data_IF_821269268162
#
_entry.id   IF_821269268162
#
_cell.length_a   1.000
_cell.length_b   1.000
_cell.length_c   1.000
_cell.angle_alpha   90.00
_cell.angle_beta   90.00
_cell.angle_gamma   90.00
#
_symmetry.space_group_name_H-M   'P 1'
#
loop_
_entity.id
_entity.type
_entity.pdbx_description
1 polymer ?
#
# COMPACT_ATOMS: atom_id res chain seq x y z
N UNK A 1 -31.63 -32.70 -0.32
CA UNK A 1 -30.15 -32.49 0.69
C UNK A 1 -28.99 -32.89 0.52
N UNK A 2 -27.98 -31.33 0.33
CA UNK A 2 -27.06 -31.38 0.16
C UNK A 2 -26.08 -32.47 1.22
N UNK A 3 -25.63 -33.33 1.86
CA UNK A 3 -24.59 -33.54 2.70
C UNK A 3 -23.15 -32.81 2.90
N UNK A 4 -23.24 -31.80 3.48
CA UNK A 4 -21.75 -31.52 3.73
C UNK A 4 -20.81 -32.13 4.68
N UNK A 5 -20.27 -33.08 3.85
CA UNK A 5 -18.97 -34.19 4.51
C UNK A 5 -18.42 -33.25 5.13
N UNK A 6 -17.79 -33.10 6.12
CA UNK A 6 -16.47 -32.15 7.37
C UNK A 6 -15.73 -33.72 7.15
N UNK A 7 -14.20 -33.41 6.16
CA UNK A 7 -13.30 -34.01 6.18
C UNK A 7 -12.27 -33.12 7.53
N UNK A 8 -12.32 -33.80 8.64
CA UNK A 8 -11.31 -33.73 9.57
C UNK A 8 -10.05 -34.03 9.38
N UNK A 9 -9.04 -32.78 8.99
CA UNK A 9 -8.11 -33.23 9.10
C UNK A 9 -7.51 -32.56 10.11
N UNK A 10 -6.97 -33.48 11.17
CA UNK A 10 -6.19 -33.72 12.25
C UNK A 10 -4.81 -33.53 12.48
N UNK A 11 -4.99 -32.25 12.41
CA UNK A 11 -3.09 -31.53 12.96
C UNK A 11 -4.02 -31.71 14.32
N UNK A 12 -3.07 -31.49 15.64
CA UNK A 12 -3.78 -31.62 17.15
C UNK A 12 -4.22 -30.26 17.46
N UNK A 13 -4.27 -28.88 16.49
CA UNK A 13 -4.43 -27.80 17.11
C UNK A 13 -5.29 -26.63 15.70
N UNK A 14 -6.01 -27.41 14.60
CA UNK A 14 -6.94 -26.91 14.13
C UNK A 14 -7.62 -28.30 12.74
N UNK A 15 -8.41 -27.82 12.08
CA UNK A 15 -9.07 -28.54 11.32
C UNK A 15 -9.87 -27.59 10.22
N UNK A 16 -9.90 -27.99 8.95
CA UNK A 16 -10.22 -27.27 7.86
C UNK A 16 -11.86 -28.07 7.38
N UNK A 17 -12.54 -26.40 6.85
CA UNK A 17 -13.88 -27.04 6.00
C UNK A 17 -13.70 -26.82 4.34
N UNK A 18 -14.53 -28.09 4.00
CA UNK A 18 -14.24 -28.23 2.04
C UNK A 18 -15.56 -27.96 1.76
N UNK A 19 -15.54 -27.16 0.77
CA UNK A 19 -16.92 -27.53 0.21
C UNK A 19 -16.87 -28.57 -1.17
N UNK A 20 -15.68 -29.26 -1.49
CA UNK A 20 -15.97 -29.96 -2.19
C UNK A 20 -15.34 -31.57 -1.67
N UNK A 21 -15.42 -32.74 -2.37
CA UNK A 21 -14.69 -34.07 -2.04
C UNK A 21 -13.35 -34.26 -2.01
N UNK A 22 -13.06 -33.42 -2.75
CA UNK A 22 -11.49 -34.04 -2.72
C UNK A 22 -9.90 -32.56 -2.63
N UNK A 23 -11.25 -31.99 -1.36
CA UNK A 23 -10.37 -30.64 -0.85
C UNK A 23 -9.58 -29.64 -1.08
N UNK A 24 -10.38 -29.31 -2.86
CA UNK A 24 -9.62 -28.51 -3.21
C UNK A 24 -10.05 -26.77 -3.00
N UNK A 25 -11.47 -26.75 -2.45
CA UNK A 25 -12.15 -25.72 -2.02
C UNK A 25 -11.88 -25.67 -0.72
N UNK A 26 -11.52 -24.64 0.04
CA UNK A 26 -11.44 -24.47 1.99
C UNK A 26 -12.06 -23.70 1.96
N UNK A 27 -13.21 -23.27 2.63
CA UNK A 27 -14.15 -22.48 3.12
C UNK A 27 -14.29 -22.13 4.36
N UNK A 28 -13.25 -22.52 5.47
CA UNK A 28 -13.63 -22.51 6.80
C UNK A 28 -12.60 -23.16 7.54
N UNK A 29 -11.69 -22.41 8.51
CA UNK A 29 -10.96 -23.15 9.34
C UNK A 29 -11.20 -22.87 10.84
N UNK A 30 -11.34 -23.91 11.82
CA UNK A 30 -11.23 -23.90 13.07
C UNK A 30 -10.07 -24.39 13.94
N UNK A 31 -9.44 -23.55 14.50
CA UNK A 31 -7.65 -23.67 15.13
C UNK A 31 -8.30 -23.20 16.42
N UNK A 32 -7.60 -24.03 16.92
CA UNK A 32 -7.01 -24.12 19.03
C UNK A 32 -6.18 -22.78 19.23
N UNK A 33 -6.13 -22.05 20.04
CA UNK A 33 -4.95 -21.14 20.42
C UNK A 33 -3.75 -20.94 20.10
N UNK A 34 -3.13 -19.88 19.40
CA UNK A 34 -2.21 -19.80 18.80
C UNK A 34 -1.43 -20.58 17.64
N UNK A 35 -2.82 -21.00 16.97
CA UNK A 35 -2.22 -22.19 15.86
C UNK A 35 -1.23 -21.93 14.37
N UNK A 36 -0.26 -22.64 14.38
CA UNK A 36 0.10 -22.47 13.03
C UNK A 36 -0.50 -22.86 11.60
N UNK A 37 -1.51 -22.36 10.91
CA UNK A 37 -1.51 -23.39 9.98
C UNK A 37 -0.74 -23.63 8.76
N UNK A 38 -0.94 -24.82 8.20
CA UNK A 38 -0.14 -25.17 6.74
C UNK A 38 -1.25 -25.74 6.19
N UNK A 39 -1.53 -25.11 4.82
CA UNK A 39 -2.72 -25.02 4.07
C UNK A 39 -2.15 -26.42 3.00
N UNK A 40 -2.87 -27.14 3.07
CA UNK A 40 -2.57 -28.20 2.00
C UNK A 40 -1.97 -27.97 0.24
N UNK A 41 -1.55 -28.87 -0.16
CA UNK A 41 -0.95 -29.00 -1.33
C UNK A 41 -2.43 -28.73 -2.70
N UNK A 42 -3.30 -29.68 -1.85
CA UNK A 42 -4.80 -30.10 -2.64
C UNK A 42 -5.77 -28.72 -2.91
N UNK A 43 -5.21 -27.77 -1.81
CA UNK A 43 -6.25 -26.46 -1.54
C UNK A 43 -5.82 -25.89 -2.64
N UNK A 44 -6.73 -25.97 -4.22
CA UNK A 44 -6.78 -24.51 -5.00
C UNK A 44 -7.51 -23.10 -5.02
N UNK A 45 -8.24 -23.14 -4.15
CA UNK A 45 -9.42 -21.68 -3.65
C UNK A 45 -9.31 -21.77 -2.45
N UNK A 46 -9.23 -20.76 -1.70
CA UNK A 46 -9.79 -20.09 -0.41
C UNK A 46 -10.61 -19.33 -0.95
N UNK A 47 -12.22 -19.90 -0.72
CA UNK A 47 -13.30 -19.46 -1.05
C UNK A 47 -14.03 -18.75 -0.19
N UNK A 48 -14.80 -17.97 -0.51
CA UNK A 48 -16.40 -17.22 0.04
C UNK A 48 -17.03 -17.37 -0.71
N UNK A 49 -18.34 -17.84 -0.23
CA UNK A 49 -19.77 -17.96 -0.46
C UNK A 49 -20.82 -16.20 -0.85
N UNK A 50 -20.26 -16.11 0.61
CA UNK A 50 -20.83 -14.56 0.75
C UNK A 50 -19.99 -13.70 1.88
N UNK A 51 -20.88 -12.27 1.74
CA UNK A 51 -19.72 -11.38 2.52
C UNK A 51 -19.41 -11.87 4.20
N UNK A 52 -20.33 -12.87 4.75
CA UNK A 52 -20.18 -13.10 6.03
C UNK A 52 -19.10 -14.64 6.37
N UNK A 53 -19.45 -15.43 5.09
CA UNK A 53 -18.50 -16.73 5.06
C UNK A 53 -16.99 -16.77 4.97
N UNK A 54 -16.24 -15.94 4.81
CA UNK A 54 -14.41 -15.79 4.29
C UNK A 54 -14.03 -16.92 5.44
N UNK A 55 -13.28 -18.06 4.40
CA UNK A 55 -12.19 -18.77 5.48
C UNK A 55 -11.37 -18.51 6.27
N UNK A 56 -11.20 -17.98 6.80
CA UNK A 56 -10.02 -17.52 7.93
C UNK A 56 -10.83 -15.52 8.69
N UNK A 57 -11.59 -15.32 8.21
CA UNK A 57 -12.26 -13.68 8.89
C UNK A 57 -12.70 -14.35 10.04
N UNK A 58 -12.15 -13.53 10.91
CA UNK A 58 -12.26 -13.22 12.47
C UNK A 58 -11.64 -14.28 13.42
N UNK A 59 -11.08 -15.02 12.26
CA UNK A 59 -10.10 -16.07 13.15
C UNK A 59 -8.63 -15.61 14.26
N UNK A 60 -9.29 -15.41 15.32
CA UNK A 60 -8.41 -14.73 15.87
C UNK A 60 -7.27 -15.71 16.61
N UNK A 61 -7.55 -16.88 16.54
CA UNK A 61 -6.82 -17.73 16.97
C UNK A 61 -5.50 -18.28 16.57
N UNK A 62 -5.55 -18.51 14.97
CA UNK A 62 -4.13 -18.61 14.45
C UNK A 62 -3.14 -17.23 14.71
N UNK A 63 -2.07 -17.77 14.48
CA UNK A 63 -0.84 -17.01 14.68
C UNK A 63 -0.15 -17.17 13.46
N UNK A 64 0.42 -18.52 12.61
CA UNK A 64 0.71 -18.10 11.49
C UNK A 64 0.14 -19.03 10.66
N UNK A 65 0.52 -18.43 8.96
CA UNK A 65 -0.04 -18.90 8.14
C UNK A 65 0.97 -19.73 6.77
N UNK A 66 1.10 -21.05 6.19
CA UNK A 66 2.09 -21.14 5.37
C UNK A 66 1.20 -22.00 4.66
N UNK A 67 2.06 -22.63 3.55
CA UNK A 67 1.27 -23.63 2.59
C UNK A 67 2.30 -24.34 2.23
N UNK A 68 2.15 -25.94 1.95
CA UNK A 68 2.63 -26.68 1.67
C UNK A 68 3.65 -26.39 0.56
N UNK A 69 5.08 -27.19 -0.20
CA UNK A 69 5.42 -26.78 -1.24
C UNK A 69 4.57 -27.60 -2.37
N UNK A 70 4.93 -26.69 -3.23
CA UNK A 70 3.75 -26.87 -3.99
C UNK A 70 2.61 -26.87 -4.48
N UNK A 71 2.28 -26.08 -3.66
CA UNK A 71 0.88 -25.05 -3.64
C UNK A 71 0.41 -25.30 -4.57
N UNK A 72 -1.22 -25.96 -4.96
CA UNK A 72 -2.14 -25.51 -6.21
C UNK A 72 -2.61 -24.48 -5.88
N UNK A 73 -2.67 -23.40 -5.13
CA UNK A 73 -3.57 -22.34 -4.89
C UNK A 73 -3.76 -20.99 -6.24
N UNK A 74 -4.48 -21.19 -6.69
CA UNK A 74 -4.77 -20.22 -7.60
C UNK A 74 -5.54 -19.02 -7.55
N UNK A 75 -6.48 -19.06 -6.56
CA UNK A 75 -7.07 -17.83 -5.78
C UNK A 75 -7.32 -17.90 -4.42
N UNK A 76 -7.19 -16.62 -3.61
CA UNK A 76 -7.64 -16.11 -2.07
C UNK A 76 -8.45 -15.44 -2.27
N UNK A 77 -10.03 -15.58 -1.84
CA UNK A 77 -11.05 -14.54 -1.97
C UNK A 77 -10.72 -13.29 -1.23
N UNK A 78 -11.46 -12.11 -1.60
CA UNK A 78 -11.34 -11.01 -0.78
C UNK A 78 -11.59 -11.40 0.98
N UNK A 79 -11.24 -10.86 1.71
CA UNK A 79 -11.37 -10.94 3.03
C UNK A 79 -11.07 -12.22 3.67
N UNK A 80 -10.36 -12.93 2.72
CA UNK A 80 -10.35 -14.74 3.47
C UNK A 80 -8.99 -14.53 4.93
N UNK A 81 -8.44 -13.30 5.08
CA UNK A 81 -7.90 -13.51 6.45
C UNK A 81 -7.84 -11.75 7.12
N UNK A 82 -9.16 -11.32 7.12
CA UNK A 82 -10.08 -10.07 7.35
C UNK A 82 -10.10 -10.35 9.32
N UNK A 83 -9.34 -9.68 10.17
CA UNK A 83 -9.28 -9.33 11.15
C UNK A 83 -8.59 -10.70 12.04
N UNK A 84 -7.82 -11.60 11.40
CA UNK A 84 -7.27 -12.66 12.04
C UNK A 84 -6.18 -12.02 12.96
N UNK A 85 -5.94 -13.44 14.02
CA UNK A 85 -4.45 -12.98 14.95
C UNK A 85 -3.37 -13.02 14.38
N UNK A 86 -3.24 -13.22 12.94
CA UNK A 86 -1.78 -13.80 12.39
C UNK A 86 -0.59 -12.61 12.69
N UNK A 87 0.50 -13.30 13.33
CA UNK A 87 1.36 -12.90 12.96
C UNK A 87 2.35 -12.74 12.10
N UNK A 88 2.49 -13.84 11.01
CA UNK A 88 3.22 -14.20 9.96
C UNK A 88 2.25 -14.74 8.91
N UNK A 89 2.75 -14.47 7.91
CA UNK A 89 1.89 -15.51 6.67
C UNK A 89 3.05 -15.16 5.26
N UNK A 90 3.00 -16.82 5.07
CA UNK A 90 3.96 -16.85 4.63
C UNK A 90 3.28 -17.51 2.97
N UNK A 91 3.44 -16.43 1.85
CA UNK A 91 2.96 -17.00 0.50
C UNK A 91 3.61 -17.69 -0.44
N UNK A 92 4.81 -18.19 0.10
CA UNK A 92 5.96 -17.94 -0.98
C UNK A 92 5.67 -19.25 -1.32
N UNK A 93 5.21 -20.52 -1.53
CA UNK A 93 4.41 -21.47 -2.35
C UNK A 93 3.46 -21.40 -3.37
N UNK A 94 2.41 -20.35 -3.30
CA UNK A 94 1.94 -20.00 -3.74
C UNK A 94 1.95 -19.26 -5.10
N UNK A 95 2.57 -19.65 -6.11
CA UNK A 95 3.53 -19.77 -7.43
C UNK A 95 2.28 -19.59 -8.63
N UNK A 96 1.17 -20.25 -8.33
CA UNK A 96 0.17 -19.83 -9.52
C UNK A 96 -1.09 -18.87 -9.40
N UNK A 97 -0.93 -17.93 -7.78
CA UNK A 97 -1.74 -16.71 -7.35
C UNK A 97 -1.04 -15.69 -8.19
N UNK A 98 -2.21 -14.99 -8.90
CA UNK A 98 -1.90 -13.61 -10.12
C UNK A 98 -1.86 -12.55 -9.49
N UNK A 99 -2.97 -12.29 -8.22
CA UNK A 99 -3.04 -11.17 -7.41
C UNK A 99 -3.40 -11.57 -6.16
N UNK A 100 -3.19 -10.58 -5.14
CA UNK A 100 -3.70 -10.10 -3.32
C UNK A 100 -4.56 -10.01 -3.95
N UNK A 101 -5.79 -10.11 -3.78
CA UNK A 101 -7.36 -9.54 -3.83
C UNK A 101 -7.46 -8.71 -2.48
N UNK A 102 -8.56 -7.79 -2.61
CA UNK A 102 -8.79 -6.91 -2.13
C UNK A 102 -8.77 -7.24 -0.84
N UNK A 103 -8.52 -6.38 0.31
CA UNK A 103 -9.00 -6.56 1.79
C UNK A 103 -8.56 -7.91 2.80
N UNK A 104 -7.34 -8.55 1.37
CA UNK A 104 -7.46 -10.01 2.26
C UNK A 104 -6.89 -10.31 3.76
N UNK A 105 -5.78 -8.88 3.92
CA UNK A 105 -5.53 -9.31 4.75
C UNK A 105 -5.82 -7.78 5.92
N UNK A 106 -6.80 -7.59 5.34
CA UNK A 106 -7.52 -6.39 6.24
C UNK A 106 -7.47 -6.50 7.77
N UNK A 107 -7.00 -5.45 8.85
CA UNK A 107 -7.38 -5.18 10.02
C UNK A 107 -6.60 -6.00 10.78
N UNK A 108 -5.99 -6.77 10.11
CA UNK A 108 -4.60 -8.32 10.80
C UNK A 108 -3.56 -7.43 11.66
N UNK A 109 -4.08 -7.00 12.96
CA UNK A 109 -3.20 -5.70 13.70
C UNK A 109 -1.95 -6.13 14.28
N UNK A 110 -1.98 -7.79 14.15
CA UNK A 110 -0.67 -8.47 14.76
C UNK A 110 0.47 -9.01 13.80
N UNK A 111 -0.10 -8.41 12.25
CA UNK A 111 0.79 -8.73 11.73
C UNK A 111 2.11 -8.28 11.47
N UNK A 112 3.01 -8.95 11.92
CA UNK A 112 4.44 -8.67 11.85
C UNK A 112 5.14 -8.99 10.12
N UNK A 113 5.14 -10.14 10.21
CA UNK A 113 6.07 -10.64 8.64
C UNK A 113 4.95 -10.98 7.47
N UNK A 114 5.02 -10.73 6.23
CA UNK A 114 4.13 -11.02 5.05
C UNK A 114 5.63 -11.55 3.96
N UNK A 115 5.61 -13.41 3.86
CA UNK A 115 5.85 -13.39 2.02
C UNK A 115 5.56 -13.67 1.37
N UNK A 116 4.91 -12.16 0.34
CA UNK A 116 4.50 -12.29 -0.36
C UNK A 116 4.41 -13.44 -1.99
N UNK A 117 3.45 -14.04 -2.73
CA UNK A 117 3.78 -14.84 -3.87
C UNK A 117 4.10 -14.40 -4.82
N UNK A 118 5.25 -15.46 -5.38
CA UNK A 118 6.79 -14.34 -6.62
C UNK A 118 5.72 -14.05 -7.64
N UNK A 119 4.68 -14.79 -8.02
CA UNK A 119 4.23 -14.55 -9.48
C UNK A 119 2.97 -13.00 -9.71
N UNK A 120 2.51 -12.74 -8.19
CA UNK A 120 1.08 -11.64 -8.28
C UNK A 120 1.85 -10.56 -9.18
N UNK A 121 0.60 -9.76 -9.82
CA UNK A 121 0.65 -8.77 -10.70
C UNK A 121 -0.01 -7.64 -10.21
N UNK A 122 -0.83 -7.89 -9.01
CA UNK A 122 -1.39 -6.51 -7.91
C UNK A 122 -1.90 -7.02 -6.40
N UNK A 123 -1.12 -5.88 -5.95
CA UNK A 123 -2.02 -5.97 -4.58
C UNK A 123 -2.74 -4.79 -4.49
N UNK A 124 -3.98 -5.97 -4.36
CA UNK A 124 -5.83 -5.14 -4.37
C UNK A 124 -5.98 -4.47 -3.13
N UNK A 125 -6.95 -3.20 -3.60
CA UNK A 125 -7.32 -2.24 -2.66
C UNK A 125 -7.66 -2.80 -1.18
N UNK A 126 -6.77 -1.76 -0.06
CA UNK A 126 -7.41 -2.19 1.09
C UNK A 126 -6.15 -3.56 1.61
N UNK A 127 -5.68 -4.28 0.85
CA UNK A 127 -5.19 -5.75 1.81
C UNK A 127 -4.60 -5.87 2.84
N UNK A 128 -3.65 -4.92 2.78
CA UNK A 128 -2.78 -4.64 4.63
C UNK A 128 -3.46 -3.58 5.15
N UNK A 129 -4.81 -2.36 4.90
CA UNK A 129 -4.83 -1.80 5.88
C UNK A 129 -5.46 -1.71 7.09
N UNK A 130 -4.76 -0.74 8.26
CA UNK A 130 -4.68 -0.90 9.61
C UNK A 130 -4.08 -2.67 9.95
N UNK A 131 -3.07 -2.99 9.41
CA UNK A 131 -1.94 -3.86 9.53
C UNK A 131 -0.54 -3.11 10.69
N UNK A 132 -0.95 -2.98 11.32
CA UNK A 132 -0.17 -1.82 12.54
C UNK A 132 1.16 -2.43 12.96
N UNK A 133 1.48 -3.78 13.02
CA UNK A 133 2.87 -4.40 13.24
C UNK A 133 3.99 -4.76 12.01
N UNK A 134 3.08 -4.18 10.86
CA UNK A 134 3.76 -4.57 9.79
C UNK A 134 4.57 -3.39 9.46
N UNK A 135 6.04 -3.43 9.58
CA UNK A 135 7.01 -2.26 9.54
C UNK A 135 7.96 -2.61 8.10
N UNK A 136 7.87 -3.79 7.54
CA UNK A 136 8.63 -3.54 6.15
C UNK A 136 7.94 -4.71 5.78
N UNK A 137 8.48 -4.55 4.08
CA UNK A 137 8.19 -5.38 3.09
C UNK A 137 8.42 -5.40 1.85
N UNK A 138 8.89 -6.78 1.82
CA UNK A 138 10.00 -7.09 0.29
C UNK A 138 8.50 -6.75 -1.02
N UNK A 139 9.14 -6.14 -2.01
CA UNK A 139 7.79 -6.42 -3.01
C UNK A 139 8.42 -7.41 -4.18
N UNK A 140 7.82 -8.44 -4.59
CA UNK A 140 7.95 -9.41 -5.88
C UNK A 140 8.31 -8.33 -6.76
N UNK A 141 9.19 -8.43 -8.20
CA UNK A 141 9.63 -7.72 -8.83
C UNK A 141 8.10 -7.68 -10.01
N UNK A 142 7.34 -9.07 -9.99
CA UNK A 142 6.46 -9.24 -10.58
C UNK A 142 5.57 -8.04 -10.39
N UNK A 143 4.91 -7.66 -9.25
CA UNK A 143 3.70 -6.39 -9.15
C UNK A 143 3.93 -5.65 -9.94
N UNK A 144 2.96 -5.13 -10.77
CA UNK A 144 2.80 -3.94 -11.73
C UNK A 144 1.76 -3.07 -10.67
N UNK A 145 0.80 -3.26 -9.97
CA UNK A 145 0.00 -2.38 -9.87
C UNK A 145 0.04 -2.36 -7.73
N UNK A 146 -0.22 -1.62 -7.03
CA UNK A 146 -0.84 -1.00 -5.66
C UNK A 146 -2.21 -0.21 -6.26
N UNK A 147 -3.10 -0.83 -6.01
CA UNK A 147 -4.14 -0.54 -5.37
C UNK A 147 -4.20 0.33 -4.80
N UNK A 148 -5.66 1.69 -4.85
CA UNK A 148 -6.14 2.02 -3.27
C UNK A 148 -6.15 1.47 -2.38
N UNK A 149 -5.42 2.38 -1.44
CA UNK A 149 -5.49 2.30 -0.21
C UNK A 149 -4.91 1.42 0.37
N UNK A 150 -4.00 0.50 -0.45
CA UNK A 150 -3.37 -1.16 0.08
C UNK A 150 -2.59 -0.96 1.14
N UNK A 151 -2.17 -0.40 1.27
CA UNK A 151 -1.15 -0.26 2.87
C UNK A 151 -1.65 0.97 3.79
N UNK A 152 -2.66 1.44 3.44
CA UNK A 152 -3.34 2.94 3.93
C UNK A 152 -3.30 2.77 5.71
N UNK A 153 -3.03 3.52 6.90
CA UNK A 153 -3.06 3.06 8.12
C UNK A 153 -3.03 2.07 9.25
N UNK A 154 -1.34 1.21 7.75
CA UNK A 154 -0.49 0.34 8.21
C UNK A 154 0.48 0.96 8.95
N UNK A 155 1.66 0.01 9.91
CA UNK A 155 2.21 0.02 10.08
C UNK A 155 4.06 0.19 9.55
N UNK A 156 3.53 0.37 8.06
CA UNK A 156 4.68 0.37 6.91
C UNK A 156 5.14 1.84 6.54
N UNK A 157 6.89 1.30 7.04
CA UNK A 157 7.69 2.71 7.19
C UNK A 157 9.08 2.51 5.89
N UNK A 158 8.99 1.36 5.54
CA UNK A 158 9.71 0.65 4.65
C UNK A 158 9.20 -0.24 3.47
N UNK A 159 9.41 -0.50 1.96
CA UNK A 159 9.10 -1.21 1.48
C UNK A 159 10.57 -1.48 0.48
N UNK A 160 10.49 -2.73 -0.08
CA UNK A 160 12.01 -3.06 -0.53
C UNK A 160 11.64 -2.77 -2.20
N UNK A 161 11.80 -2.32 -3.00
CA UNK A 161 11.15 -2.42 -4.67
C UNK A 161 12.52 -2.57 -4.98
N UNK A 162 12.70 -3.35 -5.95
CA UNK A 162 14.34 -3.84 -5.93
C UNK A 162 14.35 -3.22 -7.18
N UNK A 163 15.66 -2.91 -8.16
CA UNK A 163 16.15 -2.39 -9.74
C UNK A 163 15.31 -2.94 -11.36
N UNK A 164 15.12 -4.26 -10.61
CA UNK A 164 14.09 -5.25 -11.91
C UNK A 164 12.32 -5.20 -11.30
N UNK A 165 11.87 -4.50 -11.01
CA UNK A 165 10.93 -4.31 -10.22
C UNK A 165 9.69 -3.94 -11.75
N UNK A 166 8.56 -4.31 -12.25
CA UNK A 166 7.40 -4.30 -13.13
C UNK A 166 6.87 -3.49 -12.21
N UNK A 167 6.83 -2.13 -11.46
CA UNK A 167 5.95 -1.84 -11.30
C UNK A 167 5.56 -0.54 -11.56
N UNK A 168 4.42 -0.07 -12.55
CA UNK A 168 3.70 0.39 -12.89
C UNK A 168 2.94 1.60 -12.57
N UNK A 169 2.44 1.43 -11.45
CA UNK A 169 1.05 2.35 -10.78
C UNK A 169 0.88 2.07 -9.30
N UNK A 170 1.08 3.11 -8.87
CA UNK A 170 -0.25 3.21 -7.27
C UNK A 170 -0.61 4.14 -6.94
N UNK A 171 -1.74 3.72 -6.58
CA UNK A 171 -2.84 4.42 -6.39
C UNK A 171 -3.04 5.39 -5.12
N UNK A 172 -4.26 5.93 -5.49
CA UNK A 172 -4.25 6.75 -4.19
C UNK A 172 -4.32 6.04 -2.78
N UNK A 173 -3.70 7.15 -2.07
CA UNK A 173 -3.64 6.85 -0.52
C UNK A 173 -2.87 4.98 -0.38
N UNK A 174 -1.93 4.94 -1.25
CA UNK A 174 -1.85 3.76 -0.84
C UNK A 174 -0.66 3.80 0.13
N UNK A 175 0.20 4.81 0.78
CA UNK A 175 1.19 4.64 1.65
C UNK A 175 0.76 6.08 2.52
N UNK A 176 1.14 5.63 3.78
CA UNK A 176 0.71 7.10 4.63
C UNK A 176 2.16 7.05 5.64
N UNK A 177 3.07 6.20 5.81
CA UNK A 177 4.48 6.06 6.57
C UNK A 177 5.51 5.93 6.41
N UNK A 178 5.77 5.90 4.62
CA UNK A 178 6.83 5.51 4.26
C UNK A 178 7.82 6.82 4.88
N UNK A 179 9.36 5.93 5.60
CA UNK A 179 10.59 6.80 5.55
C UNK A 179 11.25 6.72 4.18
N UNK A 180 11.34 6.39 3.14
CA UNK A 180 12.09 6.07 2.06
C UNK A 180 11.17 5.75 0.83
N UNK A 181 11.31 6.07 -0.39
CA UNK A 181 10.80 5.66 -1.40
C UNK A 181 11.78 5.19 -2.57
N UNK A 182 12.05 4.41 -3.27
CA UNK A 182 12.44 4.55 -4.56
C UNK A 182 11.19 3.84 -5.60
N UNK A 183 11.89 4.68 -6.88
CA UNK A 183 11.28 4.81 -8.00
C UNK A 183 11.63 3.91 -8.91
N UNK A 184 11.09 2.86 -9.55
CA UNK A 184 11.65 1.86 -10.26
C UNK A 184 11.30 2.76 -11.85
N UNK A 185 12.04 1.90 -12.42
CA UNK A 185 12.03 2.18 -14.32
C UNK A 185 10.80 2.81 -14.61
N UNK A 186 9.72 1.79 -14.69
CA UNK A 186 8.39 1.42 -15.22
C UNK A 186 7.39 2.11 -14.15
N UNK A 187 7.51 3.00 -13.43
CA UNK A 187 6.77 3.42 -12.59
C UNK A 187 6.00 4.90 -13.01
N UNK A 188 5.11 4.78 -13.82
CA UNK A 188 4.43 5.74 -14.83
C UNK A 188 3.13 6.71 -13.99
N UNK A 189 2.76 6.01 -12.97
CA UNK A 189 1.65 6.53 -12.40
C UNK A 189 1.24 6.98 -10.51
N UNK A 190 1.45 7.93 -10.11
CA UNK A 190 1.58 7.94 -8.88
C UNK A 190 1.12 9.25 -8.61
N UNK A 191 -0.43 9.49 -8.17
CA UNK A 191 -0.85 10.66 -7.95
C UNK A 191 -0.34 11.45 -6.52
N UNK A 192 -0.40 12.29 -6.11
CA UNK A 192 -0.02 13.20 -5.02
C UNK A 192 -0.13 12.58 -3.63
N UNK A 193 -1.76 12.47 -3.68
CA UNK A 193 -2.57 11.21 -2.77
C UNK A 193 -2.05 9.84 -2.45
N UNK A 194 -1.44 9.28 -3.12
CA UNK A 194 -0.59 7.93 -2.78
C UNK A 194 0.37 8.22 -1.96
N UNK A 195 1.45 9.22 -1.75
CA UNK A 195 2.37 9.42 -0.32
C UNK A 195 2.19 10.83 0.35
N UNK A 196 0.64 10.99 0.45
CA UNK A 196 0.09 12.23 1.11
C UNK A 196 1.00 12.56 2.01
N UNK A 197 0.65 11.77 3.29
CA UNK A 197 0.73 11.51 4.80
C UNK A 197 2.35 10.91 5.14
N UNK A 198 3.36 10.76 4.10
CA UNK A 198 4.83 9.85 4.51
C UNK A 198 5.55 10.82 4.85
N UNK A 199 6.66 11.00 5.36
CA UNK A 199 7.18 11.42 6.29
C UNK A 199 8.46 11.08 5.46
N UNK A 200 9.17 11.23 4.12
CA UNK A 200 9.55 10.76 3.51
C UNK A 200 10.73 11.48 3.63
N UNK A 201 12.01 10.76 4.44
CA UNK A 201 13.44 11.75 4.51
C UNK A 201 14.27 11.44 3.24
N UNK A 202 13.85 10.43 2.29
CA UNK A 202 14.63 10.40 1.15
C UNK A 202 14.25 9.43 0.05
N UNK A 203 14.31 9.93 -1.08
CA UNK A 203 13.83 9.67 -2.25
C UNK A 203 14.77 8.51 -3.08
N UNK A 204 14.85 7.52 -3.72
CA UNK A 204 15.79 7.16 -4.52
C UNK A 204 15.14 6.97 -6.38
N UNK A 205 15.45 7.17 -7.20
CA UNK A 205 14.95 6.71 -8.83
C UNK A 205 15.87 6.70 -9.68
N UNK A 206 15.27 5.47 -10.35
CA UNK A 206 15.77 4.55 -11.38
C UNK A 206 16.07 5.95 -12.01
N UNK A 207 17.77 6.18 -12.72
CA UNK A 207 17.84 7.24 -13.97
C UNK A 207 17.14 6.84 -15.20
N UNK A 208 16.79 5.18 -15.55
CA UNK A 208 15.95 5.56 -16.79
C UNK A 208 14.24 5.78 -16.56
N UNK A 209 13.87 6.26 -15.34
CA UNK A 209 12.77 6.76 -14.92
C UNK A 209 12.56 7.92 -16.06
N UNK A 210 11.20 7.62 -16.43
CA UNK A 210 10.67 9.16 -17.89
C UNK A 210 9.61 10.24 -17.21
N UNK A 211 9.23 9.77 -15.98
CA UNK A 211 7.70 10.38 -15.29
C UNK A 211 7.50 11.24 -13.89
N UNK A 212 9.48 10.86 -13.49
CA UNK A 212 9.38 11.13 -12.26
C UNK A 212 11.06 11.84 -11.71
N UNK A 213 11.23 13.02 -11.19
CA UNK A 213 12.26 13.46 -10.95
C UNK A 213 12.40 13.93 -9.54
N UNK A 214 13.71 14.17 -8.80
CA UNK A 214 14.46 13.92 -7.61
C UNK A 214 15.03 15.07 -7.64
N UNK A 215 15.29 16.18 -7.25
CA UNK A 215 16.53 16.76 -7.35
C UNK A 215 17.06 17.14 -5.96
N UNK A 216 17.33 16.39 -4.76
CA UNK A 216 17.31 16.26 -3.36
C UNK A 216 16.17 16.61 -2.85
N UNK A 217 15.27 17.53 -2.89
CA UNK A 217 14.62 18.64 -2.22
C UNK A 217 12.81 17.96 -2.53
N UNK A 218 12.98 17.81 -3.67
CA UNK A 218 11.60 17.47 -4.47
C UNK A 218 11.31 16.95 -5.68
N UNK A 219 10.26 15.92 -4.89
CA UNK A 219 9.81 15.01 -5.91
C UNK A 219 8.59 15.78 -7.15
N UNK A 220 9.30 15.31 -8.04
CA UNK A 220 8.16 16.18 -9.41
C UNK A 220 7.46 14.87 -9.97
N UNK A 221 6.54 14.89 -10.90
CA UNK A 221 5.98 13.98 -11.45
C UNK A 221 5.64 14.92 -13.13
N UNK A 222 5.54 13.99 -14.10
CA UNK A 222 5.00 13.99 -15.47
C UNK A 222 5.62 14.40 -16.12
N UNK A 223 6.19 14.12 -17.90
CA UNK A 223 7.27 13.74 -18.38
C UNK A 223 8.19 15.29 -18.49
N UNK A 224 6.95 16.06 -18.47
CA UNK A 224 7.56 17.67 -18.01
C UNK A 224 8.12 18.18 -16.80
N UNK A 225 7.88 17.71 -15.78
CA UNK A 225 7.82 17.73 -14.37
C UNK A 225 7.23 18.78 -13.70
N UNK A 226 5.83 18.75 -14.32
CA UNK A 226 4.96 20.15 -14.85
C UNK A 226 4.37 19.83 -12.95
N UNK A 227 4.04 18.81 -12.40
CA UNK A 227 3.74 18.46 -11.25
C UNK A 227 4.80 18.75 -9.99
N UNK A 228 4.99 19.56 -9.02
CA UNK A 228 5.70 19.36 -8.17
C UNK A 228 4.31 18.28 -7.21
N UNK A 229 5.13 17.26 -6.54
CA UNK A 229 4.52 15.86 -6.50
C UNK A 229 4.75 15.91 -4.81
N UNK A 230 5.63 16.57 -3.91
CA UNK A 230 6.33 16.50 -2.59
C UNK A 230 7.27 16.93 -2.42
N UNK A 231 7.37 17.80 -1.44
CA UNK A 231 8.60 18.01 -0.87
C UNK A 231 8.94 17.66 0.39
N UNK A 232 10.47 17.22 0.45
CA UNK A 232 10.84 16.19 1.74
C UNK A 232 11.17 17.58 3.10
N UNK A 233 10.58 16.76 4.22
CA UNK A 233 10.95 17.59 5.60
C UNK A 233 11.99 18.11 5.55
N UNK A 234 12.88 16.95 5.49
CA UNK A 234 14.80 16.98 5.53
C UNK A 234 15.12 18.03 4.86
N UNK A 235 14.24 18.90 4.15
CA UNK A 235 14.66 20.40 3.37
C UNK A 235 15.08 21.17 4.39
N UNK A 236 16.29 21.46 4.92
CA UNK A 236 16.75 22.64 6.42
C UNK A 236 16.39 24.20 6.13
N UNK A 237 16.26 24.18 4.92
CA UNK A 237 16.27 26.11 4.85
C UNK A 237 14.68 26.16 4.88
N UNK A 238 14.28 27.61 5.10
CA UNK A 238 13.10 28.25 5.50
C UNK A 238 12.01 28.52 4.29
N UNK A 239 12.57 28.37 2.72
CA UNK A 239 12.06 28.99 1.79
C UNK A 239 12.35 28.03 0.53
N UNK A 240 11.20 28.16 -0.28
CA UNK A 240 10.98 27.63 -1.65
C UNK A 240 11.07 28.25 -2.88
N UNK A 241 11.86 28.37 -3.45
CA UNK A 241 11.55 29.04 -5.10
C UNK A 241 11.00 27.80 -5.81
N UNK A 242 9.40 27.99 -6.22
CA UNK A 242 9.27 26.69 -7.29
C UNK A 242 9.86 27.24 -8.55
N UNK A 243 10.23 26.14 -8.98
CA UNK A 243 10.83 26.01 -10.49
C UNK A 243 10.12 26.18 -11.95
N UNK A 244 10.39 27.11 -12.73
CA UNK A 244 9.44 27.93 -13.50
C UNK A 244 8.32 26.83 -14.39
N UNK A 245 9.15 25.21 -14.59
CA UNK A 245 8.24 24.44 -15.35
C UNK A 245 7.36 23.81 -14.85
N UNK A 246 6.88 23.95 -13.27
CA UNK A 246 5.85 23.68 -12.38
C UNK A 246 4.93 24.37 -12.87
N UNK A 247 3.45 23.73 -12.95
CA UNK A 247 1.86 24.19 -13.20
C UNK A 247 1.08 23.91 -12.27
N UNK A 248 1.39 23.15 -11.60
CA UNK A 248 0.68 22.30 -10.44
C UNK A 248 1.44 21.99 -9.00
N UNK A 249 0.73 22.63 -8.03
CA UNK A 249 1.69 21.99 -6.88
C UNK A 249 0.08 20.79 -6.54
N UNK A 250 1.25 19.59 -6.24
CA UNK A 250 -0.01 18.38 -5.99
C UNK A 250 -0.75 18.28 -4.13
N UNK A 251 -1.10 17.44 -4.19
CA UNK A 251 -2.28 17.09 -3.18
C UNK A 251 -1.55 17.18 -1.81
N UNK A 252 -1.26 17.56 -0.86
CA UNK A 252 -0.52 17.04 0.43
C UNK A 252 0.94 17.57 0.12
N UNK A 253 1.52 18.72 -0.80
CA UNK A 253 2.73 18.43 -1.59
C UNK A 253 3.79 19.08 -0.10
N UNK A 254 3.21 20.01 0.59
CA UNK A 254 4.01 20.85 1.43
C UNK A 254 3.33 20.27 2.91
N UNK A 255 2.22 19.33 2.91
CA UNK A 255 1.79 19.42 4.42
C UNK A 255 2.88 18.85 5.55
N UNK A 256 2.75 20.05 6.67
CA UNK A 256 2.82 19.94 8.09
C UNK A 256 4.79 20.26 7.77
N UNK A 257 4.95 20.77 6.97
CA UNK A 257 6.52 21.31 6.59
C UNK A 257 6.72 22.90 7.53
N UNK A 258 8.20 22.71 7.91
CA UNK A 258 8.48 23.79 9.03
C UNK A 258 8.74 25.12 7.47
N UNK A 259 8.31 25.09 6.82
CA UNK A 259 8.67 26.21 5.68
C UNK A 259 8.17 27.83 6.33
N UNK A 260 8.82 28.72 5.43
CA UNK A 260 8.19 29.92 6.19
C UNK A 260 8.06 30.83 4.82
N UNK A 261 8.73 30.60 3.80
CA UNK A 261 8.18 31.03 2.54
C UNK A 261 8.27 30.35 1.50
N UNK A 262 7.47 30.99 0.12
CA UNK A 262 7.36 30.37 -1.15
C UNK A 262 7.13 31.23 -1.67
N UNK A 263 8.16 31.62 -2.62
CA UNK A 263 8.15 32.13 -4.09
C UNK A 263 7.29 31.04 -5.49
N UNK A 264 6.55 31.57 -5.94
CA UNK A 264 5.85 31.20 -6.60
C UNK A 264 6.02 31.92 -8.14
N UNK A 265 5.80 31.47 -9.28
CA UNK A 265 6.12 32.50 -10.54
C UNK A 265 4.33 32.22 -11.30
N UNK A 266 4.05 33.08 -12.18
CA UNK A 266 3.06 33.20 -12.62
C UNK A 266 2.91 31.66 -13.69
N UNK A 267 2.99 30.79 -13.73
CA UNK A 267 2.52 29.51 -14.34
C UNK A 267 2.24 28.48 -13.83
N UNK A 268 1.77 28.85 -12.26
CA UNK A 268 1.27 28.35 -11.14
C UNK A 268 -0.34 28.00 -11.74
N UNK A 269 -0.86 27.17 -12.18
CA UNK A 269 -2.58 27.04 -12.15
C UNK A 269 -3.37 26.32 -11.21
N UNK A 270 -2.60 25.61 -10.58
CA UNK A 270 -3.60 24.74 -9.45
C UNK A 270 -2.83 24.23 -8.51
N UNK A 271 -3.29 24.41 -6.92
CA UNK A 271 -3.07 24.42 -5.72
C UNK A 271 -4.30 22.92 -4.94
N UNK A 272 -3.20 22.10 -5.11
CA UNK A 272 -3.64 20.59 -4.41
C UNK A 272 -4.74 20.78 -3.49
N UNK A 273 -5.45 19.56 -3.14
CA UNK A 273 -6.20 19.39 -1.61
C UNK A 273 -5.05 19.32 -0.74
N UNK A 274 -5.22 20.12 0.74
CA UNK A 274 -4.11 19.93 2.17
C UNK A 274 -3.03 20.40 1.30
N UNK A 275 -2.51 20.95 0.01
CA UNK A 275 -1.07 21.21 0.03
C UNK A 275 -0.26 21.76 0.74
N UNK A 276 -0.63 23.14 1.49
CA UNK A 276 -0.25 23.51 2.72
C UNK A 276 -0.36 23.36 3.89
N UNK A 277 -1.45 22.36 4.37
CA UNK A 277 -1.94 22.05 5.15
C UNK A 277 -1.09 22.15 6.74
N UNK A 278 -1.47 22.68 7.74
CA UNK A 278 -0.71 22.20 8.72
C UNK A 278 1.11 23.46 8.62
N UNK A 279 0.75 23.96 7.42
CA UNK A 279 2.36 24.82 7.70
C UNK A 279 2.35 25.73 8.69
N UNK A 280 2.73 25.58 9.75
CA UNK A 280 2.51 26.61 10.87
C UNK A 280 3.63 27.60 10.73
N UNK A 281 4.69 27.57 10.43
CA UNK A 281 5.85 28.86 10.05
C UNK A 281 5.38 29.55 8.98
N UNK A 282 4.29 29.11 8.08
CA UNK A 282 4.41 29.92 6.50
C UNK A 282 3.36 31.23 6.94
N UNK A 283 4.29 32.17 6.68
CA UNK A 283 4.08 33.67 7.25
C UNK A 283 4.00 34.41 5.60
N UNK A 284 4.82 33.73 4.92
CA UNK A 284 5.32 34.69 3.43
C UNK A 284 4.93 33.59 2.27
N UNK A 285 3.27 33.88 1.51
CA UNK A 285 2.94 33.04 0.73
C UNK A 285 1.93 34.18 -0.52
N UNK A 286 2.23 34.47 -1.61
CA UNK A 286 1.10 35.15 -2.35
C UNK A 286 0.72 34.27 -3.70
N UNK A 287 -0.20 34.11 -3.40
CA UNK A 287 -0.93 33.39 -4.50
C UNK A 287 -0.54 33.92 -5.95
N UNK A 288 -0.15 33.43 -7.36
CA UNK A 288 -0.21 33.96 -8.57
C UNK A 288 -1.20 34.10 -8.93
N UNK A 289 -1.38 35.35 -10.28
CA UNK A 289 -2.49 35.34 -10.53
C UNK A 289 -3.01 34.49 -11.55
N UNK A 290 -2.41 33.26 -12.11
CA UNK A 290 -3.47 32.48 -13.53
C UNK A 290 -3.15 31.24 -12.22
N UNK A 291 -3.79 31.11 -11.03
CA UNK A 291 -4.07 30.05 -10.16
C UNK A 291 -5.33 30.21 -10.49
N UNK A 292 -6.25 29.12 -11.21
CA UNK A 292 -7.41 29.00 -11.34
C UNK A 292 -8.20 27.70 -10.43
N UNK A 293 -7.32 27.13 -9.81
CA UNK A 293 -8.36 26.17 -9.12
C UNK A 293 -6.80 25.81 -7.79
N UNK A 294 -8.13 26.31 -6.62
CA UNK A 294 -7.19 26.12 -5.03
C UNK A 294 -8.20 24.36 -4.53
N UNK A 295 -7.79 23.55 -4.39
CA UNK A 295 -8.17 22.50 -3.46
C UNK A 295 -8.53 23.05 -2.07
N UNK A 296 -9.58 21.74 -1.61
CA UNK A 296 -9.63 22.19 0.06
C UNK A 296 -9.05 22.05 0.55
N UNK A 297 -8.88 23.15 2.01
CA UNK A 297 -8.43 22.70 3.07
C UNK A 297 -6.50 23.23 2.97
N UNK A 298 -6.29 23.91 1.42
CA UNK A 298 -4.93 24.08 0.66
C UNK A 298 -4.48 24.69 1.75
N UNK A 299 -4.87 25.63 2.79
CA UNK A 299 -4.23 26.55 3.78
C UNK A 299 -4.77 26.59 4.69
N UNK A 300 -5.28 25.25 5.17
CA UNK A 300 -5.71 25.37 6.54
C UNK A 300 -4.53 25.28 7.56
N UNK A 301 -4.75 25.38 9.11
CA UNK A 301 -3.67 26.21 9.75
C UNK A 301 -2.40 26.01 9.44
N UNK A 302 -2.52 27.24 9.23
CA UNK A 302 -1.39 28.33 8.53
C UNK A 302 -1.57 29.12 9.42
N UNK A 303 -0.36 30.03 10.31
CA UNK A 303 -0.58 31.06 10.67
C UNK A 303 -0.33 32.60 10.33
N UNK A 304 -1.33 33.27 9.52
CA UNK A 304 -1.39 34.39 9.14
C UNK A 304 -1.09 35.86 10.12
#
# INVERSE_FOLDING_TARGET
MQVFRHVLVLKSSYSFTYSDANNQTLTGCEASSDAEIVIPKTVKYIYSQNQNNYAFKNCRTIKAVSFEDDSQIVSISNYSFYNTGLKTANLSQCKQLSILNGYLFYYCKYLETVILPPNISCIGKHCFRFNYKLKSLELPDSVKILETMAFYDSGLISINISHNSKLEKVDTYCFQKLSSLYIPKNLNSMPSTAIAECPLENTEINPENQYFKYDSKCLFYGRTNSTLLKVLPTYADNELIVPNYVTKIGDYCFQSLSISSIQFHNNIETIGFCAFNNCANLTNISIPENVTHIGQSAFEKITY
#
